data_IF_919326893446
#
_entry.id   IF_919326893446
#
_cell.length_a   1.000
_cell.length_b   1.000
_cell.length_c   1.000
_cell.angle_alpha   90.00
_cell.angle_beta   90.00
_cell.angle_gamma   90.00
#
_symmetry.space_group_name_H-M   'P 1'
#
loop_
_entity.id
_entity.type
_entity.pdbx_description
1 polymer ?
#
# COMPACT_ATOMS: atom_id res chain seq x y z
N UNK A 1 -22.05 35.56 30.06
CA UNK A 1 -21.62 34.85 29.27
C UNK A 1 -20.97 33.24 29.10
N UNK A 2 -21.86 32.02 28.74
CA UNK A 2 -21.45 30.76 29.09
C UNK A 2 -20.67 30.52 27.63
N UNK A 3 -19.88 30.16 27.44
CA UNK A 3 -18.98 29.43 26.46
C UNK A 3 -19.43 28.18 26.67
N UNK A 4 -19.87 27.49 25.18
CA UNK A 4 -19.97 25.95 24.87
C UNK A 4 -19.47 25.11 25.35
N UNK A 5 -19.24 24.24 25.67
CA UNK A 5 -18.48 23.15 26.04
C UNK A 5 -17.81 22.20 24.74
N UNK A 6 -16.35 22.02 25.14
CA UNK A 6 -15.46 21.72 23.94
C UNK A 6 -15.58 19.74 23.69
N UNK A 7 -16.41 19.34 24.15
CA UNK A 7 -17.29 17.94 23.99
C UNK A 7 -17.54 18.08 23.12
N UNK A 8 -16.58 17.76 21.96
CA UNK A 8 -16.73 17.47 20.08
C UNK A 8 -15.35 17.36 19.55
N UNK A 9 -14.66 17.05 20.17
CA UNK A 9 -13.32 16.34 19.64
C UNK A 9 -13.50 14.58 19.64
N UNK A 10 -14.37 13.62 20.35
CA UNK A 10 -14.52 12.27 19.97
C UNK A 10 -14.97 11.79 18.51
N UNK A 11 -13.70 11.31 17.77
CA UNK A 11 -13.42 10.82 16.20
C UNK A 11 -12.82 11.42 15.52
N UNK A 12 -11.43 11.57 16.10
CA UNK A 12 -10.25 11.14 15.54
C UNK A 12 -9.79 10.06 14.56
N UNK A 13 -10.65 9.36 14.36
CA UNK A 13 -10.50 8.11 13.23
C UNK A 13 -8.90 7.96 13.24
N UNK A 14 -8.03 7.21 14.13
CA UNK A 14 -6.76 6.94 14.36
C UNK A 14 -6.08 6.82 13.03
N UNK A 15 -4.76 7.43 12.21
CA UNK A 15 -4.58 7.77 11.13
C UNK A 15 -4.13 6.34 10.95
N UNK A 16 -4.80 6.00 9.77
CA UNK A 16 -4.41 4.23 8.80
C UNK A 16 -2.81 5.09 8.88
N UNK A 17 -2.02 3.41 9.39
CA UNK A 17 -0.62 3.42 8.92
C UNK A 17 -0.94 2.62 7.91
N UNK A 18 0.01 3.38 6.77
CA UNK A 18 0.28 1.84 5.68
C UNK A 18 1.81 1.18 5.76
N UNK A 19 2.00 0.49 5.55
CA UNK A 19 3.11 -0.23 5.20
C UNK A 19 3.30 -0.77 3.69
N UNK A 20 4.38 -0.14 2.97
CA UNK A 20 4.84 -0.15 1.19
C UNK A 20 5.76 -1.32 1.46
N UNK A 21 5.63 -1.85 0.33
CA UNK A 21 7.03 -3.04 -0.18
C UNK A 21 6.57 -2.71 -1.26
N UNK A 22 8.40 -2.94 -2.03
CA UNK A 22 9.16 -2.93 -2.78
C UNK A 22 9.44 -4.26 -3.50
N UNK A 23 9.15 -4.91 -4.67
CA UNK A 23 9.25 -6.38 -5.24
C UNK A 23 10.07 -6.56 -6.36
N UNK A 24 11.09 -6.93 -6.65
CA UNK A 24 11.23 -7.37 -8.20
C UNK A 24 10.23 -8.13 -8.81
N UNK A 25 10.17 -7.83 -9.90
CA UNK A 25 9.19 -8.65 -10.77
C UNK A 25 10.00 -9.49 -11.85
N UNK A 26 10.00 -11.30 -11.91
CA UNK A 26 10.50 -11.77 -13.04
C UNK A 26 9.78 -11.62 -14.03
N UNK A 27 10.52 -10.84 -15.11
CA UNK A 27 9.46 -11.38 -16.46
C UNK A 27 8.72 -12.53 -16.59
N UNK A 28 9.30 -13.64 -16.53
CA UNK A 28 8.59 -15.16 -16.37
C UNK A 28 7.50 -15.43 -15.29
N UNK A 29 7.45 -14.51 -14.18
CA UNK A 29 6.79 -14.84 -13.00
C UNK A 29 5.77 -13.59 -12.79
N UNK A 30 6.26 -12.90 -13.15
CA UNK A 30 5.66 -11.24 -12.84
C UNK A 30 3.76 -11.76 -12.01
N UNK A 31 3.30 -12.43 -12.88
CA UNK A 31 1.67 -13.05 -12.38
C UNK A 31 1.97 -13.67 -11.50
N UNK A 32 2.51 -14.68 -10.99
CA UNK A 32 2.61 -15.67 -9.69
C UNK A 32 3.14 -14.69 -8.53
N UNK A 33 4.18 -13.74 -9.05
CA UNK A 33 4.71 -13.11 -7.58
C UNK A 33 3.19 -11.61 -7.39
N UNK A 34 2.95 -10.85 -8.27
CA UNK A 34 1.69 -10.48 -8.03
C UNK A 34 0.36 -10.82 -7.07
N UNK A 35 0.06 -12.15 -7.27
CA UNK A 35 -0.78 -13.39 -6.90
C UNK A 35 -0.40 -13.24 -5.37
N UNK A 36 0.81 -13.94 -5.53
CA UNK A 36 1.20 -14.47 -4.26
C UNK A 36 0.66 -13.40 -2.89
N UNK A 37 1.44 -11.57 -3.36
CA UNK A 37 1.05 -10.84 -2.84
C UNK A 37 0.05 -10.20 -2.46
N UNK A 38 -1.08 -10.34 -3.36
CA UNK A 38 -2.08 -9.80 -3.49
C UNK A 38 -2.97 -10.95 -1.90
N UNK A 39 -2.68 -12.35 -2.55
CA UNK A 39 -2.99 -13.67 -1.41
C UNK A 39 -2.72 -13.06 -0.01
N UNK A 40 -1.51 -12.16 0.29
CA UNK A 40 -0.87 -11.89 1.54
C UNK A 40 -1.06 -10.51 2.21
N UNK A 41 -2.80 -9.83 1.63
CA UNK A 41 -3.64 -8.96 1.34
C UNK A 41 -2.81 -7.74 1.67
N UNK A 42 -1.64 -7.30 0.13
CA UNK A 42 -1.11 -6.51 -0.34
C UNK A 42 -1.53 -5.94 -1.28
N UNK A 43 -2.13 -4.78 -1.65
CA UNK A 43 -2.74 -3.61 -2.83
C UNK A 43 -1.46 -3.70 -3.67
N UNK A 44 -1.80 -3.66 -5.22
CA UNK A 44 -0.96 -3.34 -5.88
C UNK A 44 -0.91 -2.02 -6.68
N UNK A 45 -0.40 -1.13 -6.33
CA UNK A 45 -0.23 0.20 -6.45
C UNK A 45 -0.04 0.59 -7.74
N UNK A 46 1.68 0.13 -8.55
CA UNK A 46 2.20 0.10 -9.41
C UNK A 46 3.23 -0.57 -9.80
N UNK A 47 3.41 -0.88 -11.18
CA UNK A 47 4.70 -0.98 -11.67
C UNK A 47 4.93 -0.44 -12.19
N UNK A 48 6.33 -0.52 -11.99
CA UNK A 48 7.58 0.32 -13.04
C UNK A 48 8.69 -0.54 -13.90
N UNK A 49 8.25 -0.53 -15.15
CA UNK A 49 9.53 -0.92 -15.96
C UNK A 49 10.55 -0.01 -15.68
N UNK A 50 11.65 -0.70 -15.95
CA UNK A 50 12.63 -0.38 -16.32
C UNK A 50 12.92 -0.15 -17.71
N UNK A 51 13.46 0.90 -18.14
CA UNK A 51 14.36 1.27 -19.35
C UNK A 51 14.77 0.18 -20.04
N UNK A 52 15.50 -0.86 -19.52
CA UNK A 52 16.35 -1.90 -19.91
C UNK A 52 15.42 -3.60 -20.02
N UNK A 53 14.46 -3.19 -19.34
CA UNK A 53 13.04 -4.66 -19.66
C UNK A 53 13.54 -5.71 -18.95
N UNK A 54 14.72 -5.81 -18.16
CA UNK A 54 14.96 -7.10 -17.41
C UNK A 54 14.49 -7.26 -16.12
N UNK A 55 13.95 -6.04 -15.59
CA UNK A 55 13.66 -6.12 -13.98
C UNK A 55 12.28 -5.25 -13.83
N UNK A 56 11.12 -5.88 -13.70
CA UNK A 56 9.95 -4.75 -13.49
C UNK A 56 9.99 -4.62 -11.52
N UNK A 57 9.75 -3.87 -11.47
CA UNK A 57 9.35 -3.69 -10.03
C UNK A 57 7.86 -3.16 -9.52
N UNK A 58 7.41 -4.30 -8.63
CA UNK A 58 5.89 -3.69 -8.31
C UNK A 58 6.00 -2.96 -7.09
N UNK A 59 5.44 -2.04 -6.30
CA UNK A 59 5.12 -1.27 -5.35
C UNK A 59 3.97 -1.66 -5.17
N UNK A 60 3.90 -2.27 -3.51
CA UNK A 60 2.33 -2.51 -2.94
C UNK A 60 2.03 -1.89 -1.19
N UNK A 61 0.96 -1.56 -1.19
CA UNK A 61 0.85 -0.99 -0.02
C UNK A 61 0.22 -2.16 0.80
N UNK A 62 0.31 -1.26 2.02
CA UNK A 62 -1.13 -2.58 3.11
C UNK A 62 -1.66 -2.10 3.88
N UNK A 63 -2.83 -1.95 4.82
CA UNK A 63 -3.08 -1.01 6.29
C UNK A 63 -2.44 -1.83 7.12
N UNK A 64 -1.73 -1.04 8.10
CA UNK A 64 -0.86 -1.79 9.63
C UNK A 64 -2.37 -2.42 10.12
#
# INVERSE_FOLDING_TARGET
MRYPSADKLGGMSEPTRWEYATVPLLIHATKQILDQWGQDGWELVSVLANPSGEQHVAYLKRPK
#
